data_IF_225563194536
#
_entry.id   IF_225563194536
#
_cell.length_a   1.000
_cell.length_b   1.000
_cell.length_c   1.000
_cell.angle_alpha   90.00
_cell.angle_beta   90.00
_cell.angle_gamma   90.00
#
_symmetry.space_group_name_H-M   'P 1'
#
loop_
_entity.id
_entity.type
_entity.pdbx_description
1 polymer ?
#
# COMPACT_ATOMS: atom_id res chain seq x y z
N UNK A 1 16.62 -18.62 -4.69
CA UNK A 1 15.72 -19.17 -4.27
C UNK A 1 14.82 -18.77 -5.91
N UNK A 2 14.43 -20.17 -6.51
CA UNK A 2 13.61 -19.40 -7.35
C UNK A 2 11.95 -18.77 -6.83
N UNK A 3 11.52 -17.90 -7.37
CA UNK A 3 10.38 -17.51 -6.71
C UNK A 3 9.37 -18.28 -7.38
N UNK A 4 8.17 -18.65 -6.21
CA UNK A 4 7.07 -19.59 -6.73
C UNK A 4 5.83 -18.60 -8.01
N UNK A 5 5.35 -19.47 -8.26
CA UNK A 5 4.27 -18.71 -9.39
C UNK A 5 3.51 -17.88 -8.95
N UNK A 6 3.24 -18.27 -7.61
CA UNK A 6 2.29 -17.10 -6.99
C UNK A 6 2.79 -15.80 -7.21
N UNK A 7 4.09 -15.96 -6.11
CA UNK A 7 4.87 -14.50 -5.97
C UNK A 7 5.39 -13.91 -6.98
N UNK A 8 5.81 -15.01 -8.33
CA UNK A 8 6.10 -14.12 -9.78
C UNK A 8 4.78 -13.48 -10.12
N UNK A 9 3.30 -13.98 -10.11
CA UNK A 9 2.48 -13.44 -10.69
C UNK A 9 2.09 -11.88 -9.52
N UNK A 10 2.43 -12.02 -8.34
CA UNK A 10 1.99 -11.18 -7.63
C UNK A 10 2.86 -10.14 -7.74
N UNK A 11 4.26 -10.15 -7.85
CA UNK A 11 5.45 -9.33 -8.20
C UNK A 11 4.89 -8.60 -9.54
N UNK A 12 4.13 -9.26 -10.88
CA UNK A 12 4.21 -8.26 -11.84
C UNK A 12 2.91 -7.83 -11.70
N UNK A 13 2.27 -7.81 -11.17
CA UNK A 13 0.73 -7.03 -11.32
C UNK A 13 0.93 -6.01 -9.77
N UNK A 14 1.58 -6.23 -9.55
CA UNK A 14 1.80 -5.06 -8.28
C UNK A 14 3.08 -3.61 -9.29
N UNK A 15 3.72 -4.51 -9.90
CA UNK A 15 4.74 -3.64 -10.76
C UNK A 15 3.68 -2.39 -12.05
N UNK A 16 2.56 -3.62 -12.64
CA UNK A 16 1.85 -3.00 -13.61
C UNK A 16 0.91 -2.51 -13.00
N UNK A 17 0.38 -2.79 -11.83
CA UNK A 17 -0.62 -1.29 -11.17
C UNK A 17 0.42 -0.41 -10.61
N UNK A 18 1.63 -0.31 -10.13
CA UNK A 18 1.86 1.19 -10.04
C UNK A 18 2.67 1.83 -11.03
N UNK A 19 2.99 0.97 -12.22
CA UNK A 19 3.57 1.52 -13.39
C UNK A 19 2.00 2.20 -14.05
N UNK A 20 0.96 1.55 -13.84
CA UNK A 20 -0.45 2.55 -14.26
C UNK A 20 -0.90 3.86 -13.57
N UNK A 21 -0.74 3.69 -12.06
CA UNK A 21 -0.79 4.49 -11.05
C UNK A 21 0.37 5.51 -11.90
N UNK A 22 1.10 5.56 -11.67
CA UNK A 22 2.15 6.68 -12.33
C UNK A 22 1.50 7.19 -13.68
N UNK A 23 1.31 6.39 -14.00
CA UNK A 23 0.76 7.06 -15.40
C UNK A 23 -0.17 7.69 -15.86
N UNK A 24 -1.53 6.96 -14.58
CA UNK A 24 -2.74 7.81 -14.60
C UNK A 24 -2.49 9.22 -14.05
N UNK A 25 -1.49 9.37 -13.01
CA UNK A 25 -1.28 10.32 -12.13
C UNK A 25 -1.27 11.24 -13.09
N UNK A 26 0.23 11.03 -13.58
CA UNK A 26 0.96 12.07 -14.70
C UNK A 26 -0.08 12.78 -15.51
N UNK A 27 -0.82 11.86 -16.42
CA UNK A 27 -1.70 12.02 -16.89
C UNK A 27 -2.61 13.40 -16.66
N UNK A 28 -3.52 12.83 -15.61
CA UNK A 28 -4.79 13.45 -14.74
C UNK A 28 -4.29 14.85 -14.36
N UNK A 29 -2.64 14.83 -13.75
CA UNK A 29 -1.56 15.94 -13.10
C UNK A 29 -1.78 17.44 -14.84
N UNK A 30 -1.30 16.57 -15.96
CA UNK A 30 -1.11 17.04 -16.85
C UNK A 30 -2.26 17.53 -17.73
N UNK A 31 -3.29 17.09 -17.75
CA UNK A 31 -4.41 17.59 -18.23
C UNK A 31 -5.24 18.41 -17.14
N UNK A 32 -5.05 18.24 -15.85
CA UNK A 32 -5.49 19.19 -14.85
C UNK A 32 -5.20 20.67 -15.16
N UNK A 33 -3.62 20.84 -15.50
CA UNK A 33 -2.98 22.17 -15.48
C UNK A 33 -3.17 22.68 -16.96
N UNK A 34 -3.69 21.81 -17.76
CA UNK A 34 -3.89 22.70 -19.22
C UNK A 34 -5.65 22.83 -19.29
N UNK A 35 -6.10 22.33 -18.76
CA UNK A 35 -8.04 22.29 -18.56
C UNK A 35 -8.31 22.21 -16.99
N UNK A 36 -9.20 23.16 -16.20
CA UNK A 36 -9.15 23.07 -14.93
C UNK A 36 -10.46 21.91 -14.66
N UNK A 37 -10.21 20.64 -14.40
CA UNK A 37 -11.19 19.85 -14.43
C UNK A 37 -12.38 20.23 -13.34
N UNK A 38 -13.65 21.00 -13.56
CA UNK A 38 -14.91 20.91 -12.85
C UNK A 38 -16.05 19.74 -13.65
N UNK A 39 -16.87 20.23 -12.12
CA UNK A 39 -18.02 19.31 -12.63
C UNK A 39 -17.53 17.73 -12.48
N UNK A 40 -18.57 16.70 -12.91
CA UNK A 40 -18.61 15.53 -13.17
C UNK A 40 -17.46 14.70 -13.22
N UNK A 41 -16.68 15.30 -14.45
CA UNK A 41 -15.57 14.64 -14.90
C UNK A 41 -14.36 15.15 -13.83
N UNK A 42 -14.24 16.07 -13.19
CA UNK A 42 -13.25 16.31 -12.11
C UNK A 42 -13.31 15.31 -11.06
N UNK A 43 -14.63 14.57 -10.34
CA UNK A 43 -14.81 13.35 -9.67
C UNK A 43 -13.95 12.10 -10.21
N UNK A 44 -14.23 11.77 -11.86
CA UNK A 44 -13.52 10.72 -12.32
C UNK A 44 -11.89 10.77 -12.90
N UNK A 45 -11.95 11.79 -12.72
CA UNK A 45 -9.96 12.17 -13.09
C UNK A 45 -9.49 11.95 -11.67
N UNK A 46 -10.10 12.55 -10.81
CA UNK A 46 -9.76 12.58 -9.21
C UNK A 46 -9.56 11.29 -8.52
N UNK A 47 -10.46 10.49 -8.87
CA UNK A 47 -10.69 8.83 -8.38
C UNK A 47 -9.90 8.05 -9.05
N UNK A 48 -9.08 8.56 -10.36
CA UNK A 48 -8.45 7.59 -11.50
C UNK A 48 -7.32 6.58 -11.25
N UNK A 49 -5.87 7.73 -10.18
CA UNK A 49 -5.16 7.25 -9.45
C UNK A 49 -5.66 6.29 -8.22
N UNK A 50 -6.42 6.22 -7.73
CA UNK A 50 -7.14 5.73 -6.45
C UNK A 50 -6.99 4.06 -7.47
N UNK A 51 -7.81 3.70 -7.83
CA UNK A 51 -8.06 2.64 -8.64
C UNK A 51 -6.70 1.30 -8.26
N UNK A 52 -5.57 1.98 -9.19
CA UNK A 52 -4.48 0.69 -9.31
C UNK A 52 -3.72 1.08 -7.60
N UNK A 53 -4.45 1.80 -6.83
CA UNK A 53 -3.75 1.55 -5.46
C UNK A 53 -4.27 0.34 -4.98
N UNK A 54 -6.02 0.42 -4.88
CA UNK A 54 -6.93 -0.16 -4.88
C UNK A 54 -6.67 -1.85 -5.22
N UNK A 55 -6.00 -2.17 -6.41
CA UNK A 55 -5.69 -3.03 -7.11
C UNK A 55 -4.66 -3.41 -6.69
N UNK A 56 -3.96 -2.55 -5.57
CA UNK A 56 -3.04 -3.36 -4.99
C UNK A 56 -3.17 -4.28 -3.96
N UNK A 57 -4.19 -3.46 -3.00
CA UNK A 57 -4.49 -4.47 -1.93
C UNK A 57 -5.35 -6.13 -1.95
N UNK A 58 -6.09 -5.78 -4.30
CA UNK A 58 -6.62 -6.66 -3.99
C UNK A 58 -5.70 -8.14 -4.25
N UNK A 59 -4.69 -7.44 -5.31
CA UNK A 59 -3.69 -8.12 -5.59
C UNK A 59 -2.94 -9.26 -4.18
N UNK A 60 -2.64 -8.24 -2.97
CA UNK A 60 -2.13 -8.89 -1.93
C UNK A 60 -2.98 -9.85 -1.86
N UNK A 61 -4.54 -9.47 -1.38
CA UNK A 61 -5.55 -10.56 -0.97
C UNK A 61 -5.56 -11.62 -1.63
N UNK A 62 -5.36 -11.21 -3.01
CA UNK A 62 -5.51 -13.07 -3.89
C UNK A 62 -4.24 -13.94 -3.63
N UNK A 63 -3.01 -12.79 -3.50
CA UNK A 63 -1.68 -13.64 -3.52
C UNK A 63 -1.71 -14.60 -1.53
N UNK A 64 -2.22 -14.07 -0.88
CA UNK A 64 -2.68 -14.64 0.29
C UNK A 64 -3.18 -16.11 0.33
N UNK A 65 -4.56 -16.19 -0.42
CA UNK A 65 -4.63 -16.78 -1.27
C UNK A 65 -4.38 -18.08 -1.87
N UNK A 66 -3.63 -17.25 -2.44
CA UNK A 66 -3.17 -18.80 -4.03
C UNK A 66 -1.88 -19.02 -3.77
N UNK A 67 -1.35 -18.50 -2.34
CA UNK A 67 -0.04 -19.09 -1.75
C UNK A 67 -0.24 -20.59 -1.06
N UNK A 68 0.39 -21.42 -1.45
CA UNK A 68 0.72 -23.08 -1.20
C UNK A 68 1.35 -22.85 0.16
N UNK A 69 2.71 -22.09 0.68
CA UNK A 69 3.74 -22.09 1.41
C UNK A 69 2.61 -21.79 2.61
N UNK A 70 2.61 -22.65 3.80
CA UNK A 70 1.84 -22.01 4.64
C UNK A 70 2.77 -20.80 5.46
N UNK A 71 4.06 -21.32 5.70
CA UNK A 71 5.16 -20.26 6.30
C UNK A 71 5.34 -19.08 5.57
N UNK A 72 5.12 -18.83 3.82
CA UNK A 72 5.52 -17.46 3.17
C UNK A 72 3.94 -16.89 3.82
N UNK A 73 2.97 -17.60 3.88
CA UNK A 73 1.37 -16.96 3.81
C UNK A 73 1.76 -16.31 5.23
N UNK A 74 1.93 -16.97 6.29
CA UNK A 74 1.96 -16.59 7.33
C UNK A 74 2.69 -15.28 7.92
N UNK A 75 4.05 -15.31 6.87
CA UNK A 75 5.01 -13.88 7.12
C UNK A 75 4.51 -13.09 7.16
N UNK A 76 3.39 -12.78 5.13
CA UNK A 76 3.27 -11.56 4.42
C UNK A 76 2.07 -11.31 5.73
N UNK A 77 0.62 -12.32 5.92
CA UNK A 77 0.06 -12.47 7.11
C UNK A 77 0.28 -11.16 8.37
N UNK A 78 1.77 -11.89 8.83
CA UNK A 78 2.27 -10.95 10.17
C UNK A 78 2.50 -9.20 9.17
N UNK A 79 3.02 -9.23 8.35
CA UNK A 79 3.53 -7.77 7.51
C UNK A 79 2.37 -7.03 7.71
N UNK A 80 1.34 -7.81 7.15
CA UNK A 80 -0.11 -6.89 6.44
C UNK A 80 -0.36 -6.22 7.97
N UNK A 81 -0.72 -7.41 8.86
CA UNK A 81 -1.20 -6.62 10.54
C UNK A 81 -0.25 -5.52 11.18
N UNK A 82 0.82 -5.57 10.78
CA UNK A 82 1.99 -4.55 11.53
C UNK A 82 1.92 -3.76 10.65
N UNK A 83 1.99 -3.90 9.34
CA UNK A 83 1.73 -2.43 8.21
C UNK A 83 0.34 -1.89 9.01
N UNK A 84 -0.91 -2.61 9.17
CA UNK A 84 -2.58 -2.26 9.44
C UNK A 84 -2.15 -1.18 10.69
N UNK A 85 -1.83 -1.52 11.74
CA UNK A 85 -1.46 -1.39 13.07
C UNK A 85 -0.48 -0.16 13.05
N UNK A 86 0.43 0.16 12.78
CA UNK A 86 1.40 0.85 12.19
C UNK A 86 0.53 2.01 11.53
N UNK A 87 0.23 1.99 10.51
CA UNK A 87 -0.66 2.94 10.00
C UNK A 87 -1.55 3.28 10.81
N UNK A 88 -2.91 2.89 11.23
CA UNK A 88 -3.84 3.22 12.13
C UNK A 88 -3.22 4.07 13.19
N UNK A 89 -2.34 3.71 13.63
CA UNK A 89 -1.83 4.27 15.15
C UNK A 89 -1.14 5.85 14.44
N UNK A 90 -0.48 5.86 13.82
CA UNK A 90 -0.14 6.89 13.12
C UNK A 90 -1.45 7.88 12.65
N UNK A 91 -2.50 7.44 11.72
CA UNK A 91 -3.06 8.10 11.35
C UNK A 91 -4.22 8.75 12.45
N UNK A 92 -4.62 7.52 13.17
CA UNK A 92 -5.19 8.22 14.78
C UNK A 92 -4.51 9.21 15.19
N UNK A 93 -3.71 9.11 15.71
CA UNK A 93 -2.64 9.94 16.16
C UNK A 93 -2.43 11.45 15.51
N UNK A 94 -2.45 11.44 14.53
CA UNK A 94 -2.20 12.37 13.92
C UNK A 94 -3.41 13.13 13.51
N UNK A 95 -4.87 12.63 13.28
CA UNK A 95 -5.85 13.01 13.18
C UNK A 95 -6.40 13.88 14.57
N UNK A 96 -5.70 13.13 15.66
CA UNK A 96 -6.17 13.63 17.00
C UNK A 96 -5.61 15.33 16.86
N UNK A 97 -4.60 15.28 16.86
CA UNK A 97 -3.68 16.81 16.81
C UNK A 97 -4.30 17.64 15.79
N UNK A 98 -4.44 17.08 14.81
CA UNK A 98 -5.18 18.27 13.24
C UNK A 98 -6.74 18.69 13.81
N UNK A 99 -7.63 17.79 14.89
CA UNK A 99 -8.66 18.34 15.31
C UNK A 99 -8.65 19.29 16.36
N UNK A 100 -7.20 19.24 17.25
CA UNK A 100 -7.01 20.30 18.50
C UNK A 100 -5.92 21.39 17.53
N UNK A 101 -6.44 21.67 15.98
CA UNK A 101 -5.27 22.35 15.48
C UNK A 101 -3.54 22.42 16.31
N UNK A 102 -2.99 21.52 16.89
CA UNK A 102 -1.53 21.64 17.02
C UNK A 102 -0.83 21.02 15.50
N UNK A 103 -1.30 20.38 14.31
CA UNK A 103 -0.44 19.92 13.13
C UNK A 103 -1.34 20.64 12.22
N UNK A 104 -0.86 20.35 10.84
CA UNK A 104 -1.45 20.70 9.26
C UNK A 104 -2.07 19.63 9.02
N UNK A 105 -3.11 20.20 8.37
CA UNK A 105 -3.87 18.94 7.60
C UNK A 105 -3.28 18.35 6.32
N UNK A 106 -3.70 17.08 6.45
CA UNK A 106 -3.01 15.85 5.88
C UNK A 106 -4.13 15.30 5.01
N UNK A 107 -3.59 15.14 3.95
CA UNK A 107 -4.30 14.12 2.67
C UNK A 107 -4.51 12.45 3.31
N UNK A 108 -5.83 12.13 3.26
CA UNK A 108 -6.08 10.84 3.69
C UNK A 108 -5.10 9.00 2.62
N UNK A 109 -4.81 9.91 1.56
CA UNK A 109 -3.85 9.07 1.30
C UNK A 109 -2.52 8.83 1.17
N UNK A 110 -2.16 9.60 2.31
CA UNK A 110 -0.71 9.12 3.13
C UNK A 110 -0.74 8.28 4.10
N UNK A 111 -1.93 8.09 4.56
CA UNK A 111 -2.56 6.50 4.94
C UNK A 111 -2.39 5.58 4.11
N UNK A 112 -2.46 5.60 2.75
CA UNK A 112 -1.74 3.97 2.03
C UNK A 112 -0.27 4.04 2.14
N UNK A 113 0.68 5.17 1.86
CA UNK A 113 2.03 5.54 2.24
C UNK A 113 2.50 5.11 3.31
N UNK A 114 1.49 5.34 4.24
CA UNK A 114 2.59 4.89 5.79
C UNK A 114 1.70 3.28 6.29
N UNK A 115 1.18 2.52 5.42
CA UNK A 115 0.97 1.39 5.15
C UNK A 115 1.78 0.65 4.60
N UNK A 116 2.07 0.76 3.21
CA UNK A 116 3.21 0.41 2.59
C UNK A 116 4.38 0.44 3.51
N UNK A 117 4.79 1.63 3.71
CA UNK A 117 5.83 1.65 4.46
C UNK A 117 6.05 0.94 6.11
N UNK A 118 4.71 0.41 6.55
CA UNK A 118 4.37 -0.73 7.64
C UNK A 118 4.97 -2.15 7.23
N UNK A 119 4.82 -2.45 5.63
CA UNK A 119 4.72 -3.89 5.03
C UNK A 119 6.58 -3.99 4.93
N UNK A 120 7.36 -3.05 4.80
CA UNK A 120 9.12 -2.99 4.83
C UNK A 120 9.03 -2.78 6.43
N UNK A 121 8.57 -2.40 7.24
CA UNK A 121 8.71 -2.41 8.77
C UNK A 121 8.16 -4.03 9.33
N UNK A 122 7.35 -4.67 9.08
CA UNK A 122 6.83 -6.03 9.13
C UNK A 122 7.77 -6.58 8.97
N UNK A 123 8.39 -6.44 6.80
CA UNK A 123 9.53 -7.61 6.96
C UNK A 123 11.22 -7.26 7.67
N UNK A 124 11.37 -6.58 8.00
CA UNK A 124 11.99 -6.28 8.92
C UNK A 124 12.32 -7.41 9.89
N UNK A 125 11.01 -6.88 10.97
CA UNK A 125 10.64 -7.50 11.82
C UNK A 125 10.76 -9.06 11.94
N UNK A 126 10.13 -9.32 10.71
CA UNK A 126 10.31 -11.05 10.36
C UNK A 126 11.72 -11.47 10.11
N UNK A 127 12.05 -11.00 9.63
CA UNK A 127 13.77 -11.03 9.42
C UNK A 127 14.68 -11.19 11.10
N UNK A 128 14.40 -9.95 11.50
CA UNK A 128 15.02 -10.25 12.98
C UNK A 128 14.61 -11.31 13.91
N UNK A 129 13.08 -11.96 13.61
CA UNK A 129 12.67 -12.34 14.83
C UNK A 129 13.64 -14.93 13.76
N UNK A 130 13.11 -14.66 12.62
CA UNK A 130 14.48 -15.22 11.78
C UNK A 130 15.18 -15.17 12.69
N UNK A 131 16.41 -14.40 12.39
CA UNK A 131 17.95 -15.00 13.17
C UNK A 131 18.19 -15.22 14.34
N UNK A 132 16.96 -14.72 15.30
CA UNK A 132 16.74 -15.10 16.41
C UNK A 132 16.16 -16.34 16.93
N UNK A 133 15.61 -17.24 15.78
CA UNK A 133 15.08 -18.59 15.91
C UNK A 133 15.55 -19.77 15.03
N UNK A 134 17.09 -19.33 14.63
CA UNK A 134 18.20 -20.34 14.23
C UNK A 134 19.39 -20.00 14.65
N UNK A 135 19.24 -19.66 16.40
CA UNK A 135 20.70 -19.89 17.19
C UNK A 135 20.45 -20.68 18.40
N UNK A 136 19.48 -21.85 18.16
CA UNK A 136 19.23 -23.06 19.08
C UNK A 136 19.24 -24.68 17.87
#
# INVERSE_FOLDING_TARGET
MAMNRAQKRYSVSVMLLMAGYVLILLGVVAYHDNHPLHGPLGYVAGLLPAFPVIGVFFVLGRYLVEERDEYLRMQVTRQALIATGFAMSIATAWGFLENFDLVPHVYAYYAAILWFAGLGLGACINKLAAMRGGGE
#
